data_IF_518561616224
#
_entry.id   IF_518561616224
#
_cell.length_a   1.000
_cell.length_b   1.000
_cell.length_c   1.000
_cell.angle_alpha   90.00
_cell.angle_beta   90.00
_cell.angle_gamma   90.00
#
_symmetry.space_group_name_H-M   'P 1'
#
loop_
_entity.id
_entity.type
_entity.pdbx_description
1 polymer ?
#
# COMPACT_ATOMS: atom_id res chain seq x y z
N UNK A 1 27.42 12.30 -10.40
CA UNK A 1 27.01 12.89 -9.23
C UNK A 1 25.92 13.78 -9.02
N UNK A 2 25.30 14.31 -9.85
CA UNK A 2 23.74 14.36 -10.01
C UNK A 2 22.49 13.70 -9.63
N UNK A 3 22.74 12.50 -10.05
CA UNK A 3 21.60 11.69 -10.02
C UNK A 3 21.74 11.09 -8.37
N UNK A 4 22.82 10.97 -7.47
CA UNK A 4 22.48 10.78 -5.88
C UNK A 4 22.34 12.15 -5.37
N UNK A 5 23.26 13.52 -6.06
CA UNK A 5 22.19 14.56 -5.57
C UNK A 5 20.90 14.52 -5.48
N UNK A 6 20.13 14.45 -6.41
CA UNK A 6 18.40 14.36 -6.69
C UNK A 6 18.18 13.22 -5.52
N UNK A 7 18.17 12.18 -5.56
CA UNK A 7 18.12 11.00 -4.14
C UNK A 7 18.36 11.99 -3.11
N UNK A 8 19.59 12.77 -2.87
CA UNK A 8 19.62 13.17 -1.65
C UNK A 8 18.74 13.97 -0.91
N UNK A 9 18.31 15.03 -2.22
CA UNK A 9 17.07 16.17 -2.23
C UNK A 9 15.95 15.63 -1.93
N UNK A 10 15.73 14.25 -2.56
CA UNK A 10 13.73 14.21 -2.34
C UNK A 10 14.33 13.37 -1.02
N UNK A 11 14.91 12.32 -0.67
CA UNK A 11 15.03 11.52 0.95
C UNK A 11 14.83 12.77 1.70
N UNK A 12 15.93 13.90 1.75
CA UNK A 12 15.79 14.95 2.76
C UNK A 12 14.61 15.75 2.89
N UNK A 13 13.70 15.74 1.56
CA UNK A 13 12.52 16.78 1.54
C UNK A 13 11.39 15.59 2.04
N UNK A 14 11.57 14.44 1.70
CA UNK A 14 10.37 13.12 2.45
C UNK A 14 10.23 13.42 3.86
N UNK A 15 11.52 12.91 4.64
CA UNK A 15 11.55 13.33 5.98
C UNK A 15 11.39 14.23 6.34
N UNK A 16 11.50 15.98 5.80
CA UNK A 16 11.20 17.21 6.79
C UNK A 16 9.68 16.97 6.90
N UNK A 17 9.06 16.33 5.44
CA UNK A 17 7.57 16.62 5.29
C UNK A 17 6.88 15.65 5.92
N UNK A 18 7.28 14.43 6.61
CA UNK A 18 6.23 13.61 7.47
C UNK A 18 7.11 13.65 8.64
N UNK A 19 8.23 14.69 9.55
CA UNK A 19 8.43 14.74 10.63
C UNK A 19 7.74 15.79 10.95
N UNK A 20 7.05 16.90 10.22
CA UNK A 20 6.41 17.61 10.13
C UNK A 20 4.77 17.53 9.83
N UNK A 21 4.54 16.50 9.72
CA UNK A 21 3.03 16.00 8.87
C UNK A 21 2.47 16.75 8.28
N UNK A 22 2.84 17.33 7.32
CA UNK A 22 2.40 17.34 6.11
C UNK A 22 2.49 16.31 4.91
N UNK A 23 1.57 16.76 3.46
CA UNK A 23 0.98 16.29 2.73
C UNK A 23 2.24 15.85 2.17
N UNK A 24 2.31 14.27 1.42
CA UNK A 24 3.28 13.79 0.96
C UNK A 24 3.46 14.39 -0.57
N UNK A 25 2.48 15.09 -1.23
CA UNK A 25 2.25 15.24 -2.41
C UNK A 25 3.54 16.56 -2.95
N UNK A 26 3.87 17.66 -1.82
CA UNK A 26 5.08 18.55 -1.97
C UNK A 26 6.13 17.44 -2.10
N UNK A 27 6.78 16.46 -1.28
CA UNK A 27 8.15 15.94 -1.94
C UNK A 27 8.14 15.81 -2.97
N UNK A 28 6.75 14.45 -3.13
CA UNK A 28 6.43 14.27 -4.68
C UNK A 28 7.02 15.02 -5.83
N UNK A 29 6.66 16.10 -5.99
CA UNK A 29 6.83 17.24 -6.20
C UNK A 29 8.46 17.49 -6.92
N UNK A 30 8.77 17.99 -5.72
CA UNK A 30 10.68 18.45 -5.54
C UNK A 30 11.02 16.64 -6.10
N UNK A 31 10.87 15.76 -5.90
CA UNK A 31 11.51 14.54 -6.45
C UNK A 31 11.30 14.83 -7.62
N UNK A 32 10.09 14.78 -8.24
CA UNK A 32 9.86 14.87 -9.79
C UNK A 32 10.73 15.89 -10.98
N UNK A 33 10.51 17.14 -10.29
CA UNK A 33 11.12 18.50 -10.31
C UNK A 33 12.88 17.80 -10.46
N UNK A 34 13.50 17.59 -9.59
CA UNK A 34 14.64 17.03 -9.16
C UNK A 34 15.20 16.21 -9.73
N UNK A 35 14.64 15.05 -10.52
CA UNK A 35 15.01 14.14 -11.72
C UNK A 35 14.67 14.48 -12.63
N UNK A 36 14.06 15.38 -12.94
CA UNK A 36 13.80 15.79 -14.45
C UNK A 36 14.37 17.22 -14.47
N UNK A 37 15.17 17.57 -13.68
CA UNK A 37 16.17 18.37 -13.92
C UNK A 37 17.95 17.70 -14.06
N UNK A 38 17.95 16.87 -13.58
CA UNK A 38 19.07 15.52 -13.59
C UNK A 38 19.04 15.52 -15.10
N UNK A 39 17.91 15.03 -15.55
CA UNK A 39 17.44 14.01 -16.90
C UNK A 39 17.84 15.50 -18.06
N UNK A 40 17.65 16.52 -17.88
CA UNK A 40 17.66 17.86 -18.84
C UNK A 40 19.13 17.79 -18.66
N UNK A 41 20.15 18.14 -17.76
CA UNK A 41 21.21 18.25 -17.37
C UNK A 41 22.30 17.20 -18.19
N UNK A 42 21.54 15.89 -18.43
CA UNK A 42 22.26 14.61 -19.05
C UNK A 42 22.24 14.93 -20.58
N UNK A 43 21.43 16.02 -21.19
CA UNK A 43 21.23 16.32 -22.42
C UNK A 43 20.04 15.60 -22.98
N UNK A 44 19.07 14.86 -22.19
CA UNK A 44 17.88 14.97 -22.55
C UNK A 44 17.00 16.43 -23.04
N UNK A 45 16.36 16.09 -24.26
CA UNK A 45 15.11 17.56 -24.74
C UNK A 45 14.36 17.21 -23.53
N UNK A 46 13.81 18.07 -23.45
CA UNK A 46 12.36 18.42 -22.57
C UNK A 46 11.52 17.40 -23.16
N UNK A 47 10.93 17.52 -24.59
CA UNK A 47 10.05 16.36 -25.22
C UNK A 47 10.40 15.31 -24.48
N UNK A 48 11.56 14.70 -24.51
CA UNK A 48 11.65 12.86 -24.23
C UNK A 48 11.58 12.98 -22.33
N UNK A 49 11.72 13.80 -21.81
CA UNK A 49 11.57 13.60 -20.90
C UNK A 49 9.71 13.87 -19.88
N UNK A 50 9.21 14.89 -21.14
CA UNK A 50 7.90 14.76 -20.78
C UNK A 50 7.14 13.10 -21.21
N UNK A 51 7.58 12.47 -22.56
CA UNK A 51 7.02 11.54 -22.59
C UNK A 51 7.39 10.11 -22.24
N UNK A 52 8.86 10.66 -21.02
CA UNK A 52 9.30 9.58 -20.33
C UNK A 52 7.63 9.75 -18.97
N UNK A 53 7.54 10.75 -18.07
CA UNK A 53 6.67 11.24 -17.44
C UNK A 53 5.34 10.67 -18.05
N UNK A 54 4.98 10.44 -19.15
CA UNK A 54 3.57 10.38 -19.20
C UNK A 54 3.40 9.00 -19.81
N UNK A 55 4.43 8.12 -20.27
CA UNK A 55 4.50 6.87 -19.90
C UNK A 55 4.48 6.52 -18.86
N UNK A 56 5.04 6.82 -17.63
CA UNK A 56 4.90 6.78 -16.16
C UNK A 56 3.74 6.50 -15.77
N UNK A 57 2.52 7.74 -16.04
CA UNK A 57 1.56 8.09 -15.53
C UNK A 57 0.49 7.08 -16.25
N UNK A 58 0.47 7.05 -17.60
CA UNK A 58 -0.31 5.60 -18.45
C UNK A 58 -0.08 4.56 -17.09
N UNK A 59 0.85 4.05 -17.20
CA UNK A 59 1.58 2.80 -16.26
C UNK A 59 0.56 2.63 -15.38
N UNK A 60 0.39 3.73 -14.39
CA UNK A 60 -0.12 3.97 -12.95
C UNK A 60 -1.20 4.07 -13.64
N UNK A 61 -2.04 4.29 -14.40
CA UNK A 61 -3.52 4.11 -14.57
C UNK A 61 -3.47 2.92 -14.82
N UNK A 62 -3.33 2.28 -15.26
CA UNK A 62 -3.78 0.56 -16.05
C UNK A 62 -3.48 -0.16 -14.44
N UNK A 63 -2.82 0.22 -14.14
CA UNK A 63 -2.56 -0.31 -12.07
C UNK A 63 -3.89 0.11 -11.12
N UNK A 64 -4.53 1.39 -11.90
CA UNK A 64 -5.66 2.24 -11.12
C UNK A 64 -7.03 1.11 -11.52
N UNK A 65 -6.51 1.22 -12.18
CA UNK A 65 -8.05 0.03 -13.05
C UNK A 65 -7.96 -1.22 -12.28
N UNK A 66 -6.97 -1.96 -11.83
CA UNK A 66 -6.25 -3.50 -11.53
C UNK A 66 -6.99 -3.65 -9.90
N UNK A 67 -7.15 -1.73 -9.41
CA UNK A 67 -7.10 -1.56 -7.94
C UNK A 67 -8.52 -1.65 -7.96
N UNK A 68 -9.33 -1.00 -8.64
CA UNK A 68 -10.69 -0.93 -8.96
C UNK A 68 -11.39 -1.95 -8.80
N UNK A 69 -11.14 -3.03 -9.92
CA UNK A 69 -11.48 -4.27 -9.73
C UNK A 69 -11.09 -5.23 -8.42
N UNK A 70 -10.52 -5.43 -7.60
CA UNK A 70 -9.92 -5.82 -6.28
C UNK A 70 -10.83 -5.14 -5.37
N UNK A 71 -11.31 -4.14 -5.84
CA UNK A 71 -11.89 -3.06 -4.95
C UNK A 71 -13.51 -3.34 -4.71
N UNK A 72 -14.39 -4.04 -5.88
CA UNK A 72 -15.17 -4.41 -6.66
C UNK A 72 -15.27 -5.89 -5.96
N UNK A 73 -14.98 -6.62 -6.37
CA UNK A 73 -14.83 -8.20 -5.80
C UNK A 73 -14.81 -7.80 -4.24
N UNK A 74 -13.66 -6.97 -3.50
CA UNK A 74 -13.55 -7.63 -2.08
C UNK A 74 -15.01 -7.17 -1.29
N UNK A 75 -16.08 -5.79 -2.16
CA UNK A 75 -16.61 -5.29 -1.43
C UNK A 75 -17.83 -6.63 -1.90
N UNK A 76 -18.26 -7.21 -2.99
CA UNK A 76 -18.80 -8.44 -3.51
C UNK A 76 -18.72 -9.52 -2.09
N UNK A 77 -17.70 -9.78 -1.96
CA UNK A 77 -17.29 -10.60 -0.66
C UNK A 77 -17.87 -10.27 0.67
N UNK A 78 -17.59 -9.21 0.96
CA UNK A 78 -18.20 -8.29 1.86
C UNK A 78 -19.74 -8.92 1.82
N UNK A 79 -20.67 -8.26 0.84
CA UNK A 79 -22.19 -8.68 0.47
C UNK A 79 -22.43 -9.68 0.34
N UNK A 80 -22.26 -10.90 0.36
CA UNK A 80 -22.38 -12.22 0.37
C UNK A 80 -21.66 -12.76 1.23
N UNK A 81 -21.21 -12.54 2.41
CA UNK A 81 -20.96 -12.76 3.17
C UNK A 81 -19.24 -14.13 3.10
N UNK A 82 -18.90 -14.09 2.42
CA UNK A 82 -17.58 -14.88 2.02
C UNK A 82 -16.48 -14.72 2.95
N UNK A 83 -16.70 -12.97 3.47
CA UNK A 83 -15.58 -12.60 3.94
C UNK A 83 -15.65 -13.18 5.73
N UNK A 84 -16.96 -12.99 6.06
CA UNK A 84 -17.93 -13.39 7.27
C UNK A 84 -16.85 -15.03 7.50
N UNK A 85 -17.84 -15.53 6.77
CA UNK A 85 -17.13 -17.23 7.01
C UNK A 85 -16.51 -17.38 6.84
N UNK A 86 -14.97 -16.95 5.89
CA UNK A 86 -13.74 -17.54 6.46
C UNK A 86 -13.33 -16.97 7.93
N UNK A 87 -13.81 -15.68 8.01
CA UNK A 87 -13.51 -14.96 9.95
C UNK A 87 -13.71 -16.10 10.73
N UNK A 88 -15.26 -16.67 10.70
CA UNK A 88 -15.86 -17.19 11.38
C UNK A 88 -15.17 -18.59 12.01
N UNK A 89 -15.20 -19.15 10.74
CA UNK A 89 -14.40 -20.52 10.67
C UNK A 89 -12.98 -20.81 11.26
N UNK A 90 -12.13 -19.68 10.82
CA UNK A 90 -10.84 -19.45 11.00
C UNK A 90 -10.57 -19.14 12.14
N UNK A 91 -11.56 -18.36 13.62
CA UNK A 91 -11.91 -18.12 14.58
C UNK A 91 -11.75 -19.43 15.66
N UNK A 92 -12.65 -20.37 15.13
CA UNK A 92 -13.43 -21.77 15.07
C UNK A 92 -12.33 -22.79 15.55
N UNK A 93 -11.56 -22.73 14.50
CA UNK A 93 -10.58 -23.73 14.66
C UNK A 93 -9.21 -23.43 15.31
N UNK A 94 -9.42 -22.03 16.22
CA UNK A 94 -8.14 -21.36 16.81
C UNK A 94 -7.60 -22.08 17.94
N UNK A 95 -6.78 -22.47 18.26
CA UNK A 95 -6.18 -23.19 19.92
C UNK A 95 -5.85 -21.59 20.37
N UNK A 96 -6.10 -21.25 21.53
CA UNK A 96 -5.62 -19.97 22.23
C UNK A 96 -4.12 -19.62 22.60
N UNK A 97 -3.74 -21.21 22.95
CA UNK A 97 -1.81 -21.76 23.23
C UNK A 97 -1.38 -21.06 21.96
N UNK A 98 -1.54 -21.23 20.61
CA UNK A 98 -0.78 -20.83 19.73
C UNK A 98 -2.11 -19.10 19.16
N UNK A 99 -2.23 -18.62 19.84
CA UNK A 99 -3.16 -17.55 19.19
C UNK A 99 -2.09 -16.78 17.72
N UNK A 100 -1.05 -16.37 18.66
CA UNK A 100 -0.24 -14.85 17.50
C UNK A 100 -0.04 -16.44 16.03
N UNK A 101 0.56 -17.33 16.25
CA UNK A 101 0.39 -18.57 14.66
C UNK A 101 -0.62 -18.08 14.12
N UNK A 102 -1.75 -18.87 14.74
CA UNK A 102 -3.57 -18.91 14.02
C UNK A 102 -3.58 -17.33 13.74
N UNK A 103 -3.36 -16.29 14.28
CA UNK A 103 -3.75 -14.73 13.71
C UNK A 103 -2.89 -14.82 12.32
N UNK A 104 -1.85 -14.53 12.22
CA UNK A 104 -0.31 -14.37 11.52
C UNK A 104 -1.11 -15.83 10.21
N UNK A 105 -1.50 -16.62 10.39
CA UNK A 105 -1.82 -17.64 9.48
C UNK A 105 -3.32 -17.25 8.96
N UNK A 106 -3.99 -16.71 9.73
CA UNK A 106 -5.23 -16.91 8.97
C UNK A 106 -5.38 -15.34 8.37
N UNK A 107 -4.78 -14.32 9.18
CA UNK A 107 -4.17 -12.57 8.42
C UNK A 107 -3.83 -12.98 6.63
N UNK A 108 -2.30 -13.91 7.00
CA UNK A 108 -1.97 -14.58 5.22
C UNK A 108 -2.91 -14.73 4.54
N UNK A 109 -3.84 -15.89 5.08
CA UNK A 109 -4.44 -16.30 4.04
C UNK A 109 -5.58 -15.29 3.47
N UNK A 110 -6.33 -14.71 4.25
CA UNK A 110 -7.32 -13.73 3.89
C UNK A 110 -6.73 -12.09 3.35
N UNK A 111 -5.41 -12.11 3.42
CA UNK A 111 -5.04 -10.95 2.56
C UNK A 111 -4.66 -11.89 1.32
N UNK A 112 -4.17 -12.81 0.83
CA UNK A 112 -4.04 -13.57 -0.57
C UNK A 112 -5.74 -13.42 -1.14
N UNK A 113 -6.24 -14.25 -0.22
CA UNK A 113 -8.15 -13.84 -0.55
C UNK A 113 -8.86 -12.36 -1.34
N UNK A 114 -8.47 -10.98 -0.18
CA UNK A 114 -8.85 -9.76 -0.46
C UNK A 114 -7.84 -9.43 -1.69
N UNK A 115 -6.38 -9.56 -1.64
CA UNK A 115 -5.37 -8.93 -2.71
C UNK A 115 -4.66 -8.00 -2.21
N UNK A 116 -5.75 -7.53 -0.77
CA UNK A 116 -4.85 -6.14 -0.25
C UNK A 116 -5.08 -6.37 1.08
N UNK A 117 -3.48 -5.52 1.66
CA UNK A 117 -3.27 -5.52 3.14
C UNK A 117 -4.30 -4.45 3.99
N UNK A 118 -4.70 -3.41 3.46
CA UNK A 118 -5.79 -2.19 4.02
C UNK A 118 -6.75 -2.91 4.35
N UNK A 119 -7.39 -3.85 3.56
CA UNK A 119 -8.87 -4.40 3.75
C UNK A 119 -8.83 -5.80 4.97
N UNK A 120 -7.46 -6.41 4.84
CA UNK A 120 -7.23 -7.69 5.64
C UNK A 120 -7.23 -6.79 6.92
N UNK A 121 -6.50 -5.70 7.32
CA UNK A 121 -6.08 -5.37 8.49
C UNK A 121 -7.90 -4.75 9.07
N UNK A 122 -8.37 -4.61 8.08
CA UNK A 122 -9.55 -3.57 8.54
C UNK A 122 -10.75 -4.34 8.80
N UNK A 123 -10.79 -5.81 8.36
CA UNK A 123 -11.50 -6.75 8.18
C UNK A 123 -11.34 -7.43 9.63
N UNK A 124 -10.61 -8.39 9.14
CA UNK A 124 -9.89 -9.62 10.05
C UNK A 124 -9.20 -9.36 11.29
N UNK A 125 -8.40 -8.25 10.98
CA UNK A 125 -6.94 -7.85 11.49
C UNK A 125 -7.72 -6.96 12.85
N UNK A 126 -8.89 -6.45 13.15
CA UNK A 126 -9.39 -5.38 13.75
C UNK A 126 -10.29 -7.16 14.77
N UNK A 127 -11.38 -7.96 14.03
CA UNK A 127 -11.73 -8.92 14.78
C UNK A 127 -10.30 -9.92 15.69
N UNK A 128 -8.95 -9.80 15.13
CA UNK A 128 -7.98 -10.52 16.18
C UNK A 128 -7.65 -9.65 17.28
N UNK A 129 -7.73 -8.09 17.10
CA UNK A 129 -7.05 -7.38 18.03
C UNK A 129 -8.16 -7.46 19.30
N UNK A 130 -9.05 -7.68 18.97
CA UNK A 130 -10.61 -7.33 19.84
C UNK A 130 -10.65 -8.73 20.53
N UNK A 131 -10.37 -9.63 19.93
CA UNK A 131 -10.10 -11.82 20.25
C UNK A 131 -8.72 -11.41 21.11
N UNK A 132 -7.21 -10.74 21.04
CA UNK A 132 -6.07 -10.74 21.86
C UNK A 132 -6.71 -9.82 23.18
N UNK A 133 -6.88 -8.79 22.77
CA UNK A 133 -7.72 -7.77 24.01
C UNK A 133 -8.52 -8.89 25.14
N UNK A 134 -9.25 -9.77 24.50
CA UNK A 134 -10.36 -10.33 25.23
C UNK A 134 -9.74 -11.42 26.60
N UNK A 135 -9.11 -12.31 25.24
CA UNK A 135 -8.47 -13.20 25.68
C UNK A 135 -6.89 -12.98 26.56
N UNK A 136 -6.09 -11.76 27.22
CA UNK A 136 -5.31 -11.50 27.74
C UNK A 136 -3.73 -11.55 26.42
N UNK A 137 -4.02 -11.89 25.53
CA UNK A 137 -2.62 -11.70 24.86
C UNK A 137 -2.46 -10.63 24.16
#
# INVERSE_FOLDING_TARGET
>A
MDFIIAVIIFIFSLIYNISKQYSLIIPLLIGMLAFSSVAFYRGFKLRNIVVMLMKGMKKSLYILSIFALIGMITALWRADGTIPFFVYYGIKIMNPDYFILFAFLLTCFVAFALGTCIGTAGTVGVVLIILARSGGV
#
